data_IF_577586182589
#
_entry.id   IF_577586182589
#
_cell.length_a   1.000
_cell.length_b   1.000
_cell.length_c   1.000
_cell.angle_alpha   90.00
_cell.angle_beta   90.00
_cell.angle_gamma   90.00
#
_symmetry.space_group_name_H-M   'P 1'
#
loop_
_entity.id
_entity.type
_entity.pdbx_description
1 polymer ?
#
# COMPACT_ATOMS: atom_id res chain seq x y z
N UNK A 1 -11.38 10.16 -28.22
CA UNK A 1 -11.55 10.09 -26.76
C UNK A 1 -10.28 10.00 -25.92
N UNK A 2 -10.27 11.46 -25.17
CA UNK A 2 -8.89 11.59 -23.98
C UNK A 2 -10.05 10.86 -22.78
N UNK A 3 -9.11 9.73 -22.13
CA UNK A 3 -9.20 8.66 -21.95
C UNK A 3 -9.09 9.07 -20.48
N UNK A 4 -10.38 9.53 -19.37
CA UNK A 4 -10.42 9.57 -17.96
C UNK A 4 -9.45 9.12 -17.51
N UNK A 5 -8.73 9.23 -16.40
CA UNK A 5 -8.02 7.94 -15.21
C UNK A 5 -9.21 7.60 -14.68
N UNK A 6 -9.41 6.31 -15.43
CA UNK A 6 -10.32 5.18 -14.59
C UNK A 6 -9.89 5.03 -12.57
N UNK A 7 -8.20 5.41 -12.28
CA UNK A 7 -8.40 4.96 -11.09
C UNK A 7 -7.70 6.41 -10.34
N UNK A 8 -8.48 7.51 -10.15
CA UNK A 8 -8.56 8.83 -9.44
C UNK A 8 -8.57 8.42 -7.97
N UNK A 9 -6.82 8.36 -7.17
CA UNK A 9 -6.87 7.99 -5.61
C UNK A 9 -7.89 9.12 -4.69
N UNK A 10 -8.86 9.20 -4.51
CA UNK A 10 -9.25 10.61 -3.63
C UNK A 10 -8.69 10.33 -2.13
N UNK A 11 -8.78 9.42 -2.27
CA UNK A 11 -7.94 9.55 -0.21
C UNK A 11 -6.19 8.75 -0.16
N UNK A 12 -5.50 9.36 0.72
CA UNK A 12 -4.23 9.25 0.84
C UNK A 12 -4.27 9.26 2.68
N UNK A 13 -3.44 8.36 2.66
CA UNK A 13 -2.66 8.38 4.49
C UNK A 13 -3.46 9.76 5.03
N UNK A 14 -3.11 11.02 4.65
CA UNK A 14 -2.94 12.14 5.18
C UNK A 14 -4.95 12.38 5.16
N UNK A 15 -5.30 11.90 4.16
CA UNK A 15 -7.03 12.41 4.33
C UNK A 15 -7.43 11.57 5.04
N UNK A 16 -7.41 9.80 4.92
CA UNK A 16 -7.91 8.99 5.56
C UNK A 16 -8.01 9.45 7.64
N UNK A 17 -6.86 9.94 7.87
CA UNK A 17 -6.28 10.40 9.03
C UNK A 17 -7.20 11.55 9.55
N UNK A 18 -7.37 12.46 8.93
CA UNK A 18 -8.33 13.78 8.68
C UNK A 18 -9.84 13.40 8.87
N UNK A 19 -10.53 11.97 8.22
CA UNK A 19 -11.46 11.70 8.17
C UNK A 19 -12.03 10.96 9.68
N UNK A 20 -11.03 9.90 9.95
CA UNK A 20 -10.85 9.38 11.57
C UNK A 20 -11.27 10.39 12.26
N UNK A 21 -10.20 11.38 12.65
CA UNK A 21 -9.87 12.28 13.60
C UNK A 21 -11.37 12.65 13.66
N UNK A 22 -11.84 13.61 12.42
CA UNK A 22 -13.04 14.58 12.63
C UNK A 22 -14.09 13.53 12.79
N UNK A 23 -14.64 12.08 12.52
CA UNK A 23 -15.29 11.81 13.11
C UNK A 23 -15.41 10.71 14.78
N UNK A 24 -14.39 11.28 15.31
CA UNK A 24 -14.40 11.31 16.87
C UNK A 24 -13.50 9.69 17.25
N UNK A 25 -13.00 9.31 16.23
CA UNK A 25 -11.46 8.26 16.40
C UNK A 25 -9.93 8.76 16.60
N UNK A 26 -9.58 8.06 17.42
CA UNK A 26 -8.12 8.15 17.57
C UNK A 26 -7.71 7.16 17.26
N UNK A 27 -6.75 7.45 16.36
CA UNK A 27 -5.42 6.83 15.33
C UNK A 27 -4.62 5.77 16.11
N UNK A 28 -4.26 4.47 16.23
CA UNK A 28 -3.33 3.83 16.36
C UNK A 28 -2.49 3.01 15.79
N UNK A 29 -2.93 2.84 14.18
CA UNK A 29 -1.93 2.24 13.62
C UNK A 29 -2.12 2.28 12.18
N UNK A 30 -1.25 2.59 11.55
CA UNK A 30 -1.35 2.59 9.84
C UNK A 30 -0.55 0.97 8.98
N UNK A 31 -1.36 1.07 8.21
CA UNK A 31 -0.28 -0.06 7.13
C UNK A 31 -0.59 -0.09 5.67
N UNK A 32 0.08 -0.74 5.54
CA UNK A 32 0.07 -0.74 3.57
C UNK A 32 0.05 -1.59 3.12
N UNK A 33 0.02 -1.74 1.83
CA UNK A 33 0.05 -3.07 0.84
C UNK A 33 1.35 -2.77 0.03
N UNK A 34 2.08 -3.74 -0.74
CA UNK A 34 3.16 -3.40 -1.03
C UNK A 34 3.32 -2.40 -2.86
N UNK A 35 4.23 -1.32 -2.23
CA UNK A 35 4.49 0.06 -3.50
C UNK A 35 4.95 -0.09 -4.46
N UNK A 36 3.65 -0.66 -5.74
CA UNK A 36 4.00 -0.86 -7.14
C UNK A 36 4.89 0.02 -7.78
N UNK A 37 4.58 1.09 -7.19
CA UNK A 37 5.51 2.47 -7.68
C UNK A 37 6.75 2.53 -7.70
N UNK A 38 7.45 1.12 -6.51
CA UNK A 38 8.98 0.78 -6.88
C UNK A 38 9.41 -0.28 -7.90
N UNK A 39 8.49 -0.58 -8.87
CA UNK A 39 8.79 -1.20 -10.12
C UNK A 39 9.59 -0.69 -11.06
N UNK A 40 8.48 0.78 -11.03
CA UNK A 40 8.56 2.00 -11.51
C UNK A 40 10.05 2.55 -11.73
N UNK A 41 10.51 2.41 -10.34
CA UNK A 41 11.72 3.48 -9.68
C UNK A 41 13.00 2.42 -9.86
N UNK A 42 12.29 1.23 -10.19
CA UNK A 42 13.75 0.41 -10.69
C UNK A 42 13.62 -0.06 -12.67
N UNK A 43 12.67 0.59 -13.18
CA UNK A 43 12.66 0.83 -14.59
C UNK A 43 12.22 -0.30 -15.28
N UNK A 44 10.87 -1.01 -14.37
CA UNK A 44 10.19 -2.13 -14.48
C UNK A 44 8.70 -1.09 -15.29
N UNK A 45 8.37 -1.04 -16.27
CA UNK A 45 7.18 -0.16 -17.01
C UNK A 45 5.91 -1.69 -17.13
N UNK A 46 5.43 -1.75 -15.94
CA UNK A 46 4.24 -2.38 -15.67
C UNK A 46 3.20 -2.00 -16.55
N UNK A 47 2.97 -0.17 -16.76
CA UNK A 47 1.83 0.14 -16.77
C UNK A 47 1.52 -0.20 -18.39
N UNK A 48 2.42 -0.01 -19.18
CA UNK A 48 2.35 -0.31 -20.79
C UNK A 48 2.92 -1.45 -21.26
N UNK A 49 3.05 -2.67 -20.22
CA UNK A 49 3.57 -4.04 -20.41
C UNK A 49 2.66 -4.79 -19.57
N UNK A 50 1.55 -5.30 -20.21
CA UNK A 50 0.79 -6.47 -19.23
C UNK A 50 2.01 -7.68 -19.00
N UNK A 51 2.81 -8.06 -19.54
CA UNK A 51 3.59 -9.10 -19.69
C UNK A 51 4.69 -9.30 -18.07
N UNK A 52 5.13 -7.50 -18.39
CA UNK A 52 5.85 -7.33 -17.31
C UNK A 52 5.08 -7.02 -16.16
N UNK A 53 3.71 -6.52 -16.08
CA UNK A 53 2.93 -6.87 -15.22
C UNK A 53 2.59 -7.74 -14.33
N UNK A 54 2.38 -8.44 -15.11
CA UNK A 54 2.57 -10.23 -14.48
C UNK A 54 3.10 -10.67 -13.84
N UNK A 55 4.66 -10.60 -14.48
CA UNK A 55 5.59 -11.09 -13.99
C UNK A 55 5.90 -10.11 -12.57
N UNK A 56 6.17 -8.81 -12.47
CA UNK A 56 6.29 -7.99 -11.31
C UNK A 56 5.17 -8.81 -10.30
N UNK A 57 3.88 -8.87 -10.38
CA UNK A 57 2.67 -9.42 -9.93
C UNK A 57 3.13 -10.57 -8.89
N UNK A 58 3.66 -11.31 -10.24
CA UNK A 58 3.99 -12.96 -8.82
C UNK A 58 5.22 -12.55 -7.87
N UNK A 59 6.40 -11.71 -8.65
CA UNK A 59 7.36 -11.50 -8.10
C UNK A 59 7.08 -11.24 -6.35
N UNK A 60 6.16 -10.03 -6.59
CA UNK A 60 5.42 -9.62 -5.26
C UNK A 60 4.87 -10.68 -4.14
N UNK A 61 4.05 -11.03 -5.06
CA UNK A 61 3.51 -12.61 -4.39
C UNK A 61 4.18 -13.92 -3.77
N UNK A 62 5.58 -13.54 -4.37
CA UNK A 62 6.50 -14.46 -4.04
C UNK A 62 7.08 -13.95 -2.45
N UNK A 63 7.25 -12.79 -2.69
CA UNK A 63 8.19 -12.01 -1.69
C UNK A 63 7.51 -12.20 -0.22
N UNK A 64 5.89 -11.60 -0.33
CA UNK A 64 4.61 -12.22 0.60
C UNK A 64 4.76 -13.69 1.28
N UNK A 65 4.80 -14.29 0.14
CA UNK A 65 4.27 -15.48 0.72
C UNK A 65 5.70 -16.65 1.33
N UNK A 66 7.16 -15.86 0.86
CA UNK A 66 8.25 -16.16 1.87
C UNK A 66 8.53 -15.69 2.78
N UNK A 67 8.23 -14.20 2.98
CA UNK A 67 8.55 -13.71 4.46
C UNK A 67 7.39 -14.25 5.39
N UNK A 68 6.58 -14.82 4.86
CA UNK A 68 5.54 -15.86 6.11
C UNK A 68 6.16 -17.01 6.14
N UNK A 69 6.56 -17.86 5.28
CA UNK A 69 6.75 -19.18 5.25
C UNK A 69 8.10 -19.33 6.10
N UNK A 70 9.21 -18.54 5.77
CA UNK A 70 10.17 -18.23 6.74
C UNK A 70 10.03 -17.66 8.10
N UNK A 71 9.00 -17.65 8.27
CA UNK A 71 8.51 -17.32 9.87
C UNK A 71 9.08 -15.66 10.52
N UNK A 72 9.65 -14.60 9.32
CA UNK A 72 9.16 -13.08 9.15
C UNK A 72 8.49 -12.71 9.68
N UNK A 73 7.43 -12.92 10.02
CA UNK A 73 6.15 -12.08 9.97
C UNK A 73 6.39 -11.19 10.70
N UNK A 74 6.91 -10.57 11.59
CA UNK A 74 7.55 -9.06 12.67
C UNK A 74 8.22 -8.23 11.63
N UNK A 75 9.07 -9.15 10.59
CA UNK A 75 9.79 -7.81 9.70
C UNK A 75 8.97 -7.41 8.50
N UNK A 76 8.01 -8.19 7.73
CA UNK A 76 6.83 -8.10 7.21
C UNK A 76 6.53 -7.10 7.46
N UNK A 77 5.57 -6.72 8.86
CA UNK A 77 4.56 -5.99 9.62
C UNK A 77 5.74 -4.52 9.70
N UNK A 78 6.44 -4.71 10.55
CA UNK A 78 7.36 -3.46 10.13
C UNK A 78 7.69 -2.64 8.73
N UNK A 79 8.10 -3.77 7.58
CA UNK A 79 8.20 -2.96 6.55
C UNK A 79 7.17 -2.47 5.80
N UNK A 80 5.81 -3.07 6.04
CA UNK A 80 4.65 -2.12 5.86
C UNK A 80 4.05 -1.16 6.60
N UNK A 81 4.45 -1.27 7.82
CA UNK A 81 4.19 -0.30 8.55
C UNK A 81 4.97 0.97 8.04
N UNK A 82 6.42 0.90 7.59
CA UNK A 82 7.02 1.76 7.13
C UNK A 82 6.94 2.26 6.50
N UNK A 83 6.30 1.72 5.12
CA UNK A 83 5.65 2.32 3.93
C UNK A 83 4.51 3.14 4.10
N UNK A 84 3.56 2.33 5.18
CA UNK A 84 2.26 3.50 5.63
C UNK A 84 3.13 4.67 6.12
N UNK A 85 3.68 4.51 7.48
CA UNK A 85 4.36 5.73 8.02
C UNK A 85 5.16 6.85 6.70
N UNK A 86 5.69 6.61 5.62
CA UNK A 86 6.42 7.28 4.66
C UNK A 86 5.09 7.30 3.38
N UNK A 87 4.34 6.81 3.83
CA UNK A 87 2.74 7.17 2.87
C UNK A 87 3.16 6.40 1.24
N UNK A 88 3.40 5.67 1.32
CA UNK A 88 3.56 4.80 0.08
C UNK A 88 2.77 3.41 0.20
N UNK A 89 2.39 2.92 -0.86
CA UNK A 89 1.76 1.71 -0.56
C UNK A 89 0.87 1.37 -2.23
N UNK A 90 0.20 0.59 -2.26
CA UNK A 90 -0.84 0.34 -3.41
C UNK A 90 -2.11 0.24 -2.69
N UNK A 91 -2.33 0.01 -1.32
CA UNK A 91 -3.40 0.13 -0.81
C UNK A 91 -3.53 0.91 0.81
N UNK A 92 -3.96 2.06 1.00
CA UNK A 92 -3.59 2.94 2.17
C UNK A 92 -4.62 2.20 3.57
N UNK A 93 -4.12 1.83 4.71
CA UNK A 93 -5.03 0.98 5.73
C UNK A 93 -4.68 2.12 6.76
N UNK A 94 -5.59 2.06 7.27
CA UNK A 94 -5.83 3.16 8.91
C UNK A 94 -6.43 2.33 9.95
N UNK A 95 -6.28 2.62 11.30
CA UNK A 95 -6.90 1.91 12.32
C UNK A 95 -7.16 2.52 13.21
N UNK A 96 -8.33 3.02 13.78
CA UNK A 96 -8.88 3.90 14.28
C UNK A 96 -9.85 3.28 15.63
N UNK A 97 -9.94 3.94 16.61
CA UNK A 97 -10.58 3.62 17.87
C UNK A 97 -11.57 5.00 18.28
N UNK A 98 -12.68 4.14 17.98
CA UNK A 98 -13.66 5.51 18.75
C UNK A 98 -13.20 6.22 20.06
N UNK A 99 -13.48 7.45 20.29
CA UNK A 99 -13.33 8.23 21.07
C UNK A 99 -14.78 7.76 22.45
N UNK A 100 -14.99 7.51 23.01
CA UNK A 100 -15.96 7.37 24.24
C UNK A 100 -17.10 8.21 24.17
#
# INVERSE_FOLDING_TARGET
MEKLPDHVNYFNFKSLEKILTKTGFELFHKDATFPLELFLLMGFDYIDDDKIGREKHNERMRLEMNLEKSGNHELKKKLYQSFAQNGIGRTAIVFGKKIG
#
